data_IF_594304142685
#
_entry.id   IF_594304142685
#
_cell.length_a   1.000
_cell.length_b   1.000
_cell.length_c   1.000
_cell.angle_alpha   90.00
_cell.angle_beta   90.00
_cell.angle_gamma   90.00
#
_symmetry.space_group_name_H-M   'P 1'
#
loop_
_entity.id
_entity.type
_entity.pdbx_description
1 polymer ?
#
# COMPACT_ATOMS: atom_id res chain seq x y z
N UNK A 1 3.08 3.98 12.29
CA UNK A 1 3.79 4.81 11.21
C UNK A 1 4.29 5.94 11.26
N UNK A 2 4.27 6.61 11.68
CA UNK A 2 5.25 7.82 12.06
C UNK A 2 6.97 7.58 11.50
N UNK A 3 7.98 6.70 11.80
CA UNK A 3 9.00 6.35 10.69
C UNK A 3 8.52 6.52 9.05
N UNK A 4 7.74 6.00 8.52
CA UNK A 4 7.20 6.34 7.35
C UNK A 4 6.37 7.25 6.90
N UNK A 5 5.84 8.86 7.81
CA UNK A 5 5.92 10.07 7.26
C UNK A 5 6.81 10.49 7.70
N UNK A 6 7.89 10.46 8.52
CA UNK A 6 9.11 10.74 8.90
C UNK A 6 10.07 11.43 7.40
N UNK A 7 9.68 9.69 6.83
CA UNK A 7 10.88 9.35 6.41
C UNK A 7 10.83 10.37 4.54
N UNK A 8 8.98 10.43 4.55
CA UNK A 8 8.35 10.64 3.16
C UNK A 8 8.95 12.27 3.45
N UNK A 9 8.70 12.87 4.71
CA UNK A 9 9.05 14.54 4.80
C UNK A 9 10.67 14.58 4.42
N UNK A 10 10.49 13.99 4.84
CA UNK A 10 12.81 13.92 4.58
C UNK A 10 12.24 14.34 3.23
N UNK A 11 11.92 13.38 2.26
CA UNK A 11 12.05 13.26 1.13
C UNK A 11 11.04 14.72 0.30
N UNK A 12 10.53 16.09 0.63
CA UNK A 12 9.80 16.47 0.40
C UNK A 12 8.54 16.04 0.18
N UNK A 13 8.30 15.06 0.08
CA UNK A 13 6.76 14.42 0.40
C UNK A 13 5.72 14.75 1.79
N UNK A 14 4.63 15.45 1.42
CA UNK A 14 3.94 16.07 2.01
C UNK A 14 2.98 14.85 2.73
N UNK A 15 3.19 13.98 3.88
CA UNK A 15 2.35 13.13 4.12
C UNK A 15 2.09 12.90 5.61
N UNK A 16 0.53 12.63 5.60
CA UNK A 16 0.05 12.62 7.19
C UNK A 16 0.08 11.32 7.84
N UNK A 17 -0.36 11.01 9.11
CA UNK A 17 -0.97 9.49 9.26
C UNK A 17 -2.22 9.59 9.63
N UNK A 18 -2.87 8.39 9.49
CA UNK A 18 -4.37 8.59 9.37
C UNK A 18 -4.84 7.42 10.80
N UNK A 19 -5.20 7.97 12.10
CA UNK A 19 -5.75 6.90 12.64
C UNK A 19 -7.31 6.28 12.40
N UNK A 20 -6.62 4.62 12.46
CA UNK A 20 -7.48 3.94 11.99
C UNK A 20 -8.40 2.65 13.00
N UNK A 21 -9.86 2.84 13.23
CA UNK A 21 -9.86 2.03 14.57
C UNK A 21 -10.00 0.75 14.21
N UNK A 22 -10.05 0.53 15.31
CA UNK A 22 -10.21 -1.27 16.03
C UNK A 22 -10.90 -2.13 15.35
N UNK A 23 -11.13 -1.98 13.96
CA UNK A 23 -12.53 -2.66 13.42
C UNK A 23 -12.10 -3.90 12.29
N UNK A 24 -13.01 -4.15 11.46
CA UNK A 24 -12.87 -4.51 10.51
C UNK A 24 -12.51 -3.47 9.49
N UNK A 25 -11.81 -4.13 8.34
CA UNK A 25 -11.42 -3.00 7.33
C UNK A 25 -12.19 -2.39 6.46
N UNK A 26 -13.10 -3.20 6.28
CA UNK A 26 -14.84 -2.75 5.78
C UNK A 26 -15.23 -1.13 6.57
N UNK A 27 -14.91 -1.66 7.88
CA UNK A 27 -15.24 -0.75 8.62
C UNK A 27 -14.72 0.42 9.09
N UNK A 28 -13.29 0.46 8.62
CA UNK A 28 -12.24 1.69 8.75
C UNK A 28 -12.02 2.62 7.39
N UNK A 29 -13.01 2.24 6.05
CA UNK A 29 -12.62 2.41 5.14
C UNK A 29 -13.05 3.83 4.76
N UNK A 30 -14.22 4.04 5.52
CA UNK A 30 -15.07 5.48 5.75
C UNK A 30 -14.40 6.20 6.49
N UNK A 31 -13.53 6.04 7.64
CA UNK A 31 -12.58 6.59 8.62
C UNK A 31 -11.50 7.24 7.59
N UNK A 32 -11.11 6.38 6.76
CA UNK A 32 -9.72 6.40 5.87
C UNK A 32 -9.97 7.53 4.95
N UNK A 33 -11.39 7.69 4.49
CA UNK A 33 -11.82 8.44 3.27
C UNK A 33 -12.09 9.77 3.46
N UNK A 34 -12.78 9.73 4.63
CA UNK A 34 -12.79 11.14 4.97
C UNK A 34 -11.37 12.57 5.78
N UNK A 35 -10.56 11.16 6.60
CA UNK A 35 -9.23 11.91 6.80
C UNK A 35 -8.23 11.80 5.49
N UNK A 36 -8.20 11.12 4.54
CA UNK A 36 -7.03 11.66 3.43
C UNK A 36 -8.14 12.13 2.64
N UNK A 37 -9.74 12.43 2.32
CA UNK A 37 -9.87 13.45 1.10
C UNK A 37 -9.71 12.30 0.00
N UNK A 38 -10.13 12.65 -1.68
CA UNK A 38 -10.33 11.67 -2.99
C UNK A 38 -9.67 12.64 -3.64
N UNK A 39 -9.21 12.39 -4.94
CA UNK A 39 -9.39 13.03 -6.28
C UNK A 39 -7.63 12.80 -6.50
N UNK A 40 -7.49 13.17 -8.00
CA UNK A 40 -6.63 12.65 -8.68
C UNK A 40 -5.04 12.63 -7.92
N UNK A 41 -5.30 13.90 -6.84
CA UNK A 41 -3.77 14.38 -6.53
C UNK A 41 -3.69 14.01 -5.14
N UNK A 42 -4.51 13.21 -4.44
CA UNK A 42 -4.53 11.99 -3.26
C UNK A 42 -3.49 11.08 -3.73
N UNK A 43 -2.52 10.10 -2.82
CA UNK A 43 -1.77 9.38 -2.71
C UNK A 43 -2.80 8.84 -1.52
N UNK A 44 -3.33 7.10 -1.63
CA UNK A 44 -3.73 6.73 -0.40
C UNK A 44 -2.36 5.29 -0.33
N UNK A 45 -2.21 5.60 1.06
CA UNK A 45 -1.60 4.05 1.31
C UNK A 45 -1.32 3.93 2.58
N UNK A 46 -0.47 3.11 3.11
CA UNK A 46 -0.43 2.44 4.46
C UNK A 46 0.32 1.47 4.59
N UNK A 47 0.75 0.82 5.76
CA UNK A 47 1.21 -0.38 6.09
C UNK A 47 0.71 -1.53 6.60
N UNK A 48 0.66 -2.56 6.50
CA UNK A 48 -0.09 -4.17 6.85
C UNK A 48 -1.65 -3.68 6.57
N UNK A 49 -2.46 -3.77 7.80
CA UNK A 49 -4.10 -3.29 8.02
C UNK A 49 -4.14 -2.38 7.06
N UNK A 50 -3.65 -0.93 7.71
CA UNK A 50 -3.95 0.78 6.79
C UNK A 50 -3.31 0.82 4.90
N UNK A 51 -2.38 -0.69 4.30
CA UNK A 51 -1.98 -0.79 3.51
C UNK A 51 -3.62 -1.58 2.53
N UNK A 52 -4.05 -2.55 3.50
CA UNK A 52 -5.73 -3.12 3.01
C UNK A 52 -6.82 -2.13 3.12
N UNK A 53 -6.57 -1.81 3.69
CA UNK A 53 -7.61 -0.23 4.04
C UNK A 53 -8.02 0.43 3.13
N UNK A 54 -6.28 1.17 2.72
CA UNK A 54 -6.30 2.42 1.76
C UNK A 54 -6.80 1.33 0.25
N UNK A 55 -6.61 0.26 0.02
CA UNK A 55 -6.77 -0.26 -1.29
C UNK A 55 -8.09 -0.77 -1.40
N UNK A 56 -8.85 -0.58 -0.36
CA UNK A 56 -10.39 -0.95 -0.25
C UNK A 56 -11.16 0.45 -0.23
N UNK A 57 -10.75 1.13 0.30
CA UNK A 57 -11.17 3.03 -0.04
C UNK A 57 -10.45 2.97 -1.50
N UNK A 58 -9.61 2.41 -2.05
CA UNK A 58 -9.26 2.77 -3.57
C UNK A 58 -10.65 2.69 -4.59
N UNK A 59 -11.02 1.90 -4.34
CA UNK A 59 -12.24 1.47 -5.56
C UNK A 59 -13.75 2.14 -5.14
N UNK A 60 -13.72 3.19 -3.56
CA UNK A 60 -14.87 3.61 -3.27
C UNK A 60 -14.73 4.76 -3.98
N UNK A 61 -13.72 5.56 -3.67
CA UNK A 61 -12.89 7.24 -4.07
C UNK A 61 -11.91 7.46 -4.96
N UNK A 62 -11.94 8.34 -5.78
CA UNK A 62 -10.59 8.74 -6.64
C UNK A 62 -9.48 8.92 -5.85
N UNK A 63 -8.31 7.72 -6.13
CA UNK A 63 -6.99 8.36 -5.63
C UNK A 63 -6.40 8.84 -7.12
N UNK A 64 -5.22 9.33 -6.70
CA UNK A 64 -4.17 9.50 -7.39
C UNK A 64 -3.23 8.51 -7.91
N UNK A 65 -2.79 7.57 -6.96
CA UNK A 65 -1.80 6.10 -6.24
C UNK A 65 -2.18 5.49 -5.55
N UNK A 66 -1.60 4.44 -5.05
CA UNK A 66 -1.73 3.69 -3.48
C UNK A 66 -0.15 3.36 -4.09
N UNK A 67 0.37 3.43 -2.34
CA UNK A 67 1.86 3.11 -1.85
C UNK A 67 0.95 1.92 -0.62
N UNK A 68 1.18 0.81 -1.01
CA UNK A 68 1.11 -0.30 -0.04
C UNK A 68 2.37 -1.11 0.66
N UNK A 69 2.42 -0.99 1.42
CA UNK A 69 4.07 -1.94 2.55
C UNK A 69 3.41 -2.59 3.30
N UNK A 70 3.65 -3.59 3.37
CA UNK A 70 3.76 -5.31 3.73
C UNK A 70 2.27 -5.31 3.80
N UNK A 71 1.35 -5.18 2.46
CA UNK A 71 0.09 -6.06 2.06
C UNK A 71 -0.30 -7.25 2.70
N UNK A 72 -1.10 -7.07 3.57
CA UNK A 72 -1.52 -7.99 4.08
C UNK A 72 -2.38 -9.70 3.54
N UNK A 73 -1.74 -10.02 2.69
CA UNK A 73 -2.45 -10.87 1.34
C UNK A 73 -2.83 -11.98 2.21
N UNK A 74 -2.55 -13.07 3.07
CA UNK A 74 -3.58 -13.69 3.73
C UNK A 74 -3.01 -13.43 4.98
N UNK A 75 -3.67 -14.23 6.20
CA UNK A 75 -3.57 -14.61 7.59
C UNK A 75 -2.11 -15.77 7.70
N UNK A 76 -1.05 -15.71 8.54
CA UNK A 76 0.19 -16.79 8.56
C UNK A 76 -0.85 -18.12 8.81
N UNK A 77 -0.32 -18.92 7.84
CA UNK A 77 -0.63 -20.31 7.94
C UNK A 77 -2.05 -20.45 7.14
N UNK A 78 -2.97 -19.77 6.77
CA UNK A 78 -4.02 -20.00 5.92
C UNK A 78 -3.92 -19.07 4.28
N UNK A 79 -2.54 -19.29 3.12
CA UNK A 79 -2.53 -18.74 2.24
C UNK A 79 -3.57 -19.15 1.00
N UNK A 80 -4.52 -20.11 1.57
CA UNK A 80 -5.82 -20.65 0.09
C UNK A 80 -7.06 -19.75 1.26
N UNK A 81 -6.53 -18.25 1.73
CA UNK A 81 -7.52 -17.51 2.13
C UNK A 81 -7.22 -15.80 1.30
N UNK A 82 -7.02 -15.84 0.31
CA UNK A 82 -6.20 -14.86 0.06
C UNK A 82 -7.47 -13.12 0.07
N UNK A 83 -7.09 -12.17 0.09
CA UNK A 83 -7.84 -10.77 0.39
C UNK A 83 -7.24 -10.16 -0.92
N UNK A 84 -8.00 -10.65 -1.93
CA UNK A 84 -8.06 -10.54 -3.45
C UNK A 84 -9.28 -9.99 -4.29
N UNK A 85 -10.26 -10.00 -3.50
CA UNK A 85 -11.58 -9.99 -4.59
C UNK A 85 -11.52 -8.34 -4.95
N UNK A 86 -11.55 -7.24 -3.66
CA UNK A 86 -11.41 -6.13 -4.72
C UNK A 86 -10.03 -5.45 -5.54
N UNK A 87 -9.02 -6.49 -6.04
CA UNK A 87 -7.95 -5.41 -6.20
C UNK A 87 -7.87 -5.67 -7.89
N UNK A 88 -8.90 -6.16 -8.76
CA UNK A 88 -9.08 -5.92 -10.21
C UNK A 88 -9.92 -5.08 -10.27
N UNK A 89 -10.30 -4.27 -9.07
CA UNK A 89 -11.32 -3.07 -9.50
C UNK A 89 -10.58 -1.82 -8.80
N UNK A 90 -9.11 -1.39 -8.36
CA UNK A 90 -8.21 -0.85 -8.01
C UNK A 90 -8.04 -0.17 -10.00
N UNK A 91 -8.32 1.23 -9.95
CA UNK A 91 -8.23 1.86 -10.98
C UNK A 91 -6.90 2.74 -11.18
N UNK A 92 -6.03 3.04 -10.16
CA UNK A 92 -5.12 4.03 -9.92
C UNK A 92 -3.67 3.36 -9.97
N UNK A 93 -2.70 3.82 -10.06
CA UNK A 93 -1.09 3.38 -10.54
C UNK A 93 -0.95 2.61 -8.99
N UNK A 94 -0.81 1.42 -8.34
CA UNK A 94 -0.16 0.97 -7.19
C UNK A 94 1.46 0.31 -7.20
N UNK A 95 1.18 0.90 -6.11
CA UNK A 95 2.69 0.43 -5.60
C UNK A 95 2.77 -0.60 -4.82
N UNK A 96 3.31 -2.40 -4.26
CA UNK A 96 3.24 -3.23 -3.74
C UNK A 96 4.38 -3.13 -3.21
N UNK A 97 5.30 -2.79 -1.90
CA UNK A 97 6.44 -3.78 -1.37
C UNK A 97 6.16 -4.23 -0.04
N UNK A 98 7.30 -5.47 -0.38
CA UNK A 98 7.03 -6.60 0.38
C UNK A 98 8.10 -7.04 0.30
N UNK A 99 8.40 -7.68 2.10
CA UNK A 99 9.44 -8.51 1.74
C UNK A 99 9.49 -10.09 1.71
N UNK A 100 10.19 -10.74 1.33
CA UNK A 100 10.10 -12.33 0.67
C UNK A 100 10.08 -13.18 1.58
N UNK A 101 10.03 -12.96 2.60
CA UNK A 101 9.95 -13.39 4.32
C UNK A 101 8.69 -13.51 4.67
N UNK A 102 7.82 -12.66 4.49
CA UNK A 102 6.37 -12.07 5.17
C UNK A 102 5.62 -12.62 5.00
N UNK A 103 5.06 -13.64 6.55
CA UNK A 103 4.61 -14.78 6.86
C UNK A 103 2.28 -14.18 6.37
N UNK A 104 2.69 -13.06 6.48
CA UNK A 104 1.61 -12.65 5.97
C UNK A 104 1.52 -12.26 4.44
N UNK A 105 2.17 -12.96 3.38
CA UNK A 105 2.24 -12.73 1.95
C UNK A 105 3.07 -13.62 1.39
N UNK A 106 2.93 -14.59 1.18
CA UNK A 106 3.77 -15.82 0.91
C UNK A 106 4.15 -14.85 -0.95
N UNK A 107 5.39 -15.62 -1.31
CA UNK A 107 5.94 -14.44 -2.14
C UNK A 107 5.04 -14.98 -3.68
N UNK A 108 5.06 -16.28 -4.06
CA UNK A 108 4.59 -16.69 -5.06
C UNK A 108 3.06 -16.25 -5.27
N UNK A 109 2.11 -15.83 -4.25
CA UNK A 109 1.17 -15.31 -4.18
C UNK A 109 1.28 -14.17 -4.36
N UNK A 110 1.91 -13.22 -3.43
CA UNK A 110 1.82 -12.03 -3.76
C UNK A 110 2.42 -11.68 -5.14
N UNK A 111 3.50 -12.24 -5.88
CA UNK A 111 3.38 -12.35 -7.55
C UNK A 111 2.29 -12.31 -7.98
N UNK A 112 1.01 -13.24 -7.98
CA UNK A 112 0.22 -13.70 -8.48
C UNK A 112 -1.07 -12.63 -8.52
N UNK A 113 -1.15 -11.86 -6.95
CA UNK A 113 -2.13 -10.95 -6.56
C UNK A 113 -1.75 -9.63 -7.37
N UNK A 114 -0.73 -9.20 -6.85
CA UNK A 114 -0.03 -7.88 -7.82
C UNK A 114 -1.02 -7.67 -9.12
N UNK A 115 -0.49 -8.92 -10.10
CA UNK A 115 -1.12 -9.37 -11.59
C UNK A 115 -2.76 -9.19 -11.89
N UNK A 116 -3.42 -8.96 -10.85
CA UNK A 116 -4.85 -8.84 -10.50
C UNK A 116 -5.37 -7.41 -11.19
N UNK A 117 -4.06 -5.96 -10.65
CA UNK A 117 -4.52 -4.70 -10.12
C UNK A 117 -4.22 -4.45 -11.40
N UNK A 118 -4.73 -3.75 -12.03
CA UNK A 118 -4.88 -3.40 -13.55
C UNK A 118 -3.21 -2.44 -13.68
N UNK A 119 -3.36 -1.55 -12.81
CA UNK A 119 -1.52 -0.71 -13.10
C UNK A 119 -0.38 -0.86 -11.82
N UNK A 120 -0.37 -1.94 -11.71
CA UNK A 120 0.85 -1.88 -10.59
C UNK A 120 2.00 -2.64 -10.48
N UNK A 121 3.33 -2.47 -9.75
CA UNK A 121 4.49 -2.97 -9.22
C UNK A 121 4.58 -3.58 -8.32
N UNK A 122 5.56 -4.78 -7.92
CA UNK A 122 5.89 -5.16 -6.87
C UNK A 122 7.78 -4.79 -6.61
N UNK A 123 7.60 -4.28 -5.93
CA UNK A 123 9.05 -4.48 -5.10
C UNK A 123 9.49 -5.46 -3.75
N UNK A 124 10.13 -6.21 -4.32
CA UNK A 124 10.72 -7.31 -3.31
C UNK A 124 11.64 -6.90 -2.40
N UNK A 125 11.97 -6.84 -1.17
CA UNK A 125 12.83 -7.20 -0.15
C UNK A 125 13.69 -8.04 0.47
N UNK A 126 14.23 -8.88 -0.39
CA UNK A 126 14.96 -9.87 0.27
C UNK A 126 15.41 -10.05 1.70
N UNK A 127 15.02 -11.16 1.86
CA UNK A 127 15.40 -11.15 4.01
C UNK A 127 14.81 -10.76 4.38
N UNK A 128 13.65 -9.64 4.06
CA UNK A 128 12.68 -9.32 5.21
C UNK A 128 11.68 -9.76 4.99
N UNK A 129 10.97 -9.83 6.45
CA UNK A 129 9.58 -10.48 7.26
C UNK A 129 8.43 -9.35 6.61
N UNK A 130 7.48 -9.21 7.78
CA UNK A 130 6.26 -8.53 7.58
C UNK A 130 6.63 -7.18 8.13
N UNK A 131 7.60 -6.97 8.68
CA UNK A 131 8.08 -5.11 9.04
C UNK A 131 9.15 -5.15 8.01
N UNK A 132 9.65 -3.69 7.35
CA UNK A 132 10.20 -3.37 6.48
C UNK A 132 10.92 -1.98 7.04
N UNK A 133 11.15 -1.98 8.10
CA UNK A 133 11.95 -1.24 8.79
C UNK A 133 13.04 -1.00 8.88
N UNK A 134 14.25 -2.34 8.81
CA UNK A 134 15.32 -2.55 8.69
C UNK A 134 15.98 -1.99 7.16
N UNK A 135 15.23 -1.44 5.80
CA UNK A 135 15.06 -1.26 4.59
C UNK A 135 14.67 -0.52 4.67
N UNK A 136 13.93 0.62 5.70
CA UNK A 136 12.93 1.26 5.23
C UNK A 136 13.22 2.85 4.47
N UNK A 137 14.50 3.06 4.58
CA UNK A 137 14.95 4.32 3.48
C UNK A 137 15.18 3.81 2.18
N UNK A 138 15.70 2.55 1.71
CA UNK A 138 15.60 2.05 0.30
C UNK A 138 13.83 1.96 0.07
N UNK A 139 13.37 1.64 0.82
CA UNK A 139 11.56 1.39 0.80
C UNK A 139 11.08 2.70 0.48
N UNK A 140 11.31 3.73 1.41
CA UNK A 140 11.02 5.18 0.82
C UNK A 140 11.58 5.77 -0.28
N UNK A 141 12.85 5.33 -1.05
CA UNK A 141 13.49 5.55 -1.92
C UNK A 141 12.03 4.87 -3.13
N UNK A 142 12.29 3.85 -2.87
CA UNK A 142 11.41 3.38 -4.04
C UNK A 142 9.93 3.81 -4.30
N UNK A 143 9.53 4.43 -3.27
CA UNK A 143 8.35 4.76 -3.13
C UNK A 143 8.26 6.37 -3.49
N UNK A 144 9.07 7.12 -3.14
CA UNK A 144 9.29 8.85 -3.41
C UNK A 144 9.78 8.42 -5.41
N UNK A 145 9.96 7.41 -5.92
CA UNK A 145 10.51 7.73 -7.20
C UNK A 145 8.91 6.83 -7.96
N UNK A 146 8.28 6.19 -7.42
CA UNK A 146 7.05 5.71 -8.02
C UNK A 146 6.28 7.57 -8.03
N UNK A 147 6.13 7.92 -6.81
CA UNK A 147 5.40 9.05 -6.84
C UNK A 147 6.05 10.04 -7.86
N UNK A 148 7.20 10.49 -8.28
CA UNK A 148 7.57 11.10 -9.43
C UNK A 148 7.62 10.38 -11.16
N UNK A 149 7.04 9.25 -10.79
CA UNK A 149 6.49 8.64 -11.94
C UNK A 149 5.46 8.89 -12.27
N UNK A 150 4.54 9.15 -11.44
CA UNK A 150 2.92 9.33 -11.68
C UNK A 150 3.00 10.63 -12.27
N UNK A 151 3.93 11.98 -11.47
CA UNK A 151 3.88 13.05 -11.90
C UNK A 151 4.11 13.20 -13.41
N UNK A 152 5.27 12.73 -13.31
CA UNK A 152 5.30 12.70 -14.80
C UNK A 152 4.51 12.47 -16.13
N UNK A 153 3.40 11.35 -15.94
CA UNK A 153 2.50 10.98 -16.75
C UNK A 153 1.59 11.64 -16.72
N UNK A 154 1.57 12.48 -15.96
CA UNK A 154 0.58 13.92 -15.62
C UNK A 154 0.73 14.97 -16.23
N UNK A 155 2.32 15.44 -16.51
CA UNK A 155 2.69 16.68 -17.27
C UNK A 155 2.98 16.25 -18.55
#
# INVERSE_FOLDING_TARGET
>A
MKPYVVGFKRRGIDAIAVDLPKASAERAVPVFIKASGRGPDVIGGGQSFGGRVASMAAIEAEFGGLILFSYPLHRPGFPDQLRTEHLPSIRCPTLFLSGDRDPFARLDLMKEAVQLVPNARLEIFKGQGHGLLKVLDQALDVAADFLKSIEKKKG
#
